data_IF_889822309999
#
_entry.id   IF_889822309999
#
_cell.length_a   1.000
_cell.length_b   1.000
_cell.length_c   1.000
_cell.angle_alpha   90.00
_cell.angle_beta   90.00
_cell.angle_gamma   90.00
#
_symmetry.space_group_name_H-M   'P 1'
#
loop_
_entity.id
_entity.type
_entity.pdbx_description
1 polymer ?
#
# COMPACT_ATOMS: atom_id res chain seq x y z
N UNK A 1 0.15 -7.95 -71.81
CA UNK A 1 1.35 -7.41 -70.88
C UNK A 1 0.24 -5.95 -70.17
N UNK A 2 0.10 -6.31 -69.08
CA UNK A 2 -0.65 -5.47 -67.84
C UNK A 2 0.23 -5.84 -66.67
N UNK A 3 1.11 -4.80 -66.29
CA UNK A 3 1.69 -4.79 -65.02
C UNK A 3 0.88 -4.31 -63.88
N UNK A 4 1.43 -5.81 -62.55
CA UNK A 4 0.22 -5.72 -61.37
C UNK A 4 1.33 -5.71 -60.46
N UNK A 5 1.09 -4.27 -59.94
CA UNK A 5 1.60 -3.83 -58.62
C UNK A 5 1.10 -4.21 -57.49
N UNK A 6 2.12 -4.93 -56.70
CA UNK A 6 1.99 -5.63 -55.31
C UNK A 6 2.01 -4.64 -54.59
N UNK A 7 0.82 -4.22 -53.76
CA UNK A 7 1.06 -2.95 -52.95
C UNK A 7 1.23 -3.77 -51.78
N UNK A 8 2.54 -3.87 -50.68
CA UNK A 8 2.58 -4.58 -49.46
C UNK A 8 2.09 -3.74 -48.52
N UNK A 9 0.61 -3.88 -47.79
CA UNK A 9 0.40 -3.39 -46.49
C UNK A 9 1.13 -4.12 -45.44
N UNK A 10 2.35 -3.22 -45.01
CA UNK A 10 2.55 -3.46 -43.85
C UNK A 10 1.48 -3.22 -42.47
N UNK A 11 0.88 -4.14 -42.58
CA UNK A 11 -0.12 -4.33 -41.05
C UNK A 11 0.81 -4.36 -39.41
N UNK A 12 1.33 -2.82 -39.31
CA UNK A 12 1.33 -2.85 -38.32
C UNK A 12 0.48 -3.20 -36.99
N UNK A 13 0.42 -4.40 -36.72
CA UNK A 13 -0.10 -4.94 -35.24
C UNK A 13 0.40 -4.04 -34.18
N UNK A 14 -0.08 -2.70 -33.92
CA UNK A 14 0.07 -2.39 -32.36
C UNK A 14 -0.98 -2.60 -31.79
N UNK A 15 0.11 -3.47 -30.91
CA UNK A 15 -0.84 -4.56 -29.56
C UNK A 15 -0.96 -3.00 -28.71
N UNK A 16 -2.43 -2.90 -29.13
CA UNK A 16 -3.17 -2.17 -27.87
C UNK A 16 -3.63 -2.40 -26.58
N UNK A 17 -1.93 -2.12 -25.41
CA UNK A 17 -2.16 -2.20 -24.11
C UNK A 17 -3.49 -1.31 -24.17
N UNK A 18 -4.66 -2.00 -23.88
CA UNK A 18 -5.90 -1.85 -23.34
C UNK A 18 -5.68 -0.68 -22.16
N UNK A 19 -5.71 0.53 -22.31
CA UNK A 19 -5.62 1.46 -21.33
C UNK A 19 -7.58 1.67 -21.19
N UNK A 20 -7.72 0.71 -20.15
CA UNK A 20 -9.26 0.82 -19.15
C UNK A 20 -8.35 2.11 -18.18
N UNK A 21 -8.92 3.15 -18.58
CA UNK A 21 -8.84 4.35 -18.34
C UNK A 21 -10.18 4.29 -17.85
N UNK A 22 -10.32 4.45 -16.35
CA UNK A 22 -11.08 4.85 -15.51
C UNK A 22 -12.26 5.67 -16.44
N UNK A 23 -13.20 4.89 -16.88
CA UNK A 23 -13.90 5.80 -17.74
C UNK A 23 -14.61 6.58 -16.50
N UNK A 24 -14.28 7.65 -16.63
CA UNK A 24 -15.47 8.73 -15.92
C UNK A 24 -17.20 8.55 -16.07
N UNK A 25 -17.03 8.00 -17.39
CA UNK A 25 -18.43 7.88 -18.13
C UNK A 25 -19.38 6.97 -17.30
N UNK A 26 -19.07 6.53 -16.04
CA UNK A 26 -20.31 5.83 -15.28
C UNK A 26 -20.39 6.41 -14.33
N UNK A 27 -19.69 7.71 -13.72
CA UNK A 27 -19.81 8.20 -12.29
C UNK A 27 -20.88 9.49 -12.50
N UNK A 28 -22.11 9.14 -11.94
CA UNK A 28 -22.85 10.38 -12.22
C UNK A 28 -22.00 11.79 -12.10
N UNK A 29 -23.33 12.68 -13.10
CA UNK A 29 -22.85 13.95 -13.54
C UNK A 29 -22.37 15.06 -12.47
N UNK A 30 -22.82 14.56 -11.02
CA UNK A 30 -22.50 15.25 -10.09
C UNK A 30 -21.02 15.17 -9.58
N UNK A 31 -20.79 14.17 -9.93
CA UNK A 31 -19.22 13.83 -9.32
C UNK A 31 -18.18 14.19 -10.38
N UNK A 32 -19.05 14.31 -11.68
CA UNK A 32 -17.94 14.56 -12.18
C UNK A 32 -17.39 16.25 -11.94
N UNK A 33 -18.30 17.11 -12.10
CA UNK A 33 -18.39 18.38 -11.37
C UNK A 33 -17.53 18.89 -10.12
N UNK A 34 -17.66 17.74 -9.60
CA UNK A 34 -16.62 18.00 -7.89
C UNK A 34 -16.13 16.69 -8.12
N UNK A 35 -15.17 16.31 -9.64
CA UNK A 35 -14.27 15.06 -9.14
C UNK A 35 -12.68 16.01 -8.16
N UNK A 36 -12.43 14.92 -7.40
CA UNK A 36 -11.31 15.13 -6.70
C UNK A 36 -9.95 15.20 -7.32
N UNK A 37 -9.34 14.41 -8.68
CA UNK A 37 -8.84 14.08 -9.74
C UNK A 37 -8.05 15.82 -10.07
N UNK A 38 -6.70 15.27 -9.90
CA UNK A 38 -6.18 16.37 -10.56
C UNK A 38 -5.23 15.79 -11.94
N UNK A 39 -6.08 15.90 -13.22
CA UNK A 39 -5.71 15.63 -14.37
C UNK A 39 -3.96 15.35 -14.47
N UNK A 40 -3.29 16.07 -13.74
CA UNK A 40 -1.96 16.50 -14.18
C UNK A 40 -0.89 15.43 -13.16
N UNK A 41 -1.41 15.14 -12.46
CA UNK A 41 -1.14 14.20 -11.43
C UNK A 41 -1.60 12.55 -11.98
N UNK A 42 -2.79 12.57 -12.26
CA UNK A 42 -3.81 11.56 -12.76
C UNK A 42 -3.00 11.09 -14.22
N UNK A 43 -2.10 11.97 -15.20
CA UNK A 43 -1.42 11.67 -16.17
C UNK A 43 0.07 10.86 -15.31
N UNK A 44 0.49 11.86 -14.43
CA UNK A 44 1.80 11.07 -14.34
C UNK A 44 1.90 9.97 -13.71
N UNK A 45 0.53 9.99 -12.41
CA UNK A 45 0.53 8.76 -12.15
C UNK A 45 0.42 7.50 -13.27
N UNK A 46 -0.37 7.64 -14.55
CA UNK A 46 -0.93 6.86 -15.27
C UNK A 46 0.76 6.39 -16.59
N UNK A 47 1.41 7.21 -16.42
CA UNK A 47 2.42 6.93 -17.59
C UNK A 47 3.92 6.29 -16.58
N UNK A 48 3.63 6.12 -15.23
CA UNK A 48 4.28 5.69 -14.59
C UNK A 48 3.75 4.13 -14.15
N UNK A 49 2.74 3.97 -14.19
CA UNK A 49 2.11 2.42 -13.75
C UNK A 49 2.44 2.14 -15.01
N UNK A 50 2.13 2.65 -16.67
CA UNK A 50 2.66 2.00 -17.68
C UNK A 50 3.90 1.31 -17.85
N UNK A 51 4.81 2.18 -17.46
CA UNK A 51 6.18 1.87 -17.49
C UNK A 51 6.88 1.06 -16.20
N UNK A 52 6.27 0.80 -15.24
CA UNK A 52 6.08 0.17 -14.00
C UNK A 52 5.68 -1.48 -14.40
N UNK A 53 4.43 -1.76 -15.29
CA UNK A 53 4.18 -3.04 -15.78
C UNK A 53 4.25 -3.84 -16.78
N UNK A 54 5.46 -2.77 -17.95
CA UNK A 54 6.13 -3.14 -18.58
C UNK A 54 7.41 -3.63 -17.92
N UNK A 55 8.10 -2.43 -17.03
CA UNK A 55 9.27 -3.27 -16.61
C UNK A 55 9.63 -4.24 -15.82
N UNK A 56 8.35 -4.73 -14.87
CA UNK A 56 8.35 -5.74 -14.05
C UNK A 56 7.80 -6.83 -14.29
N UNK A 57 7.08 -6.48 -15.77
CA UNK A 57 6.27 -7.82 -16.45
C UNK A 57 5.52 -8.16 -15.15
N UNK A 58 4.48 -7.44 -14.45
CA UNK A 58 3.72 -7.31 -13.36
C UNK A 58 2.52 -8.15 -14.39
N UNK A 59 1.45 -8.29 -13.52
CA UNK A 59 0.42 -9.08 -14.07
C UNK A 59 -0.86 -7.95 -14.09
N UNK A 60 -0.95 -7.37 -12.95
CA UNK A 60 -1.30 -5.70 -12.62
C UNK A 60 -0.70 -4.84 -11.86
N UNK A 61 -0.97 -3.87 -12.11
CA UNK A 61 -0.25 -2.43 -11.37
C UNK A 61 -1.36 -1.53 -11.15
N UNK A 62 -1.63 -1.85 -9.80
CA UNK A 62 -2.71 0.13 -9.28
C UNK A 62 -1.48 0.89 -8.56
N UNK A 63 -1.92 2.23 -8.74
CA UNK A 63 -1.67 3.27 -8.26
C UNK A 63 -2.83 4.13 -7.35
N UNK A 64 -2.59 5.18 -6.21
CA UNK A 64 -3.38 6.05 -5.57
C UNK A 64 -2.10 6.86 -5.24
N UNK A 65 -3.00 8.18 -5.72
CA UNK A 65 -2.51 9.33 -4.89
C UNK A 65 -3.58 9.86 -4.16
N UNK A 66 -3.34 10.24 -2.61
CA UNK A 66 -4.37 10.67 -1.98
C UNK A 66 -4.10 11.56 -0.62
N UNK A 67 -4.96 12.41 -0.11
CA UNK A 67 -4.29 14.06 0.17
C UNK A 67 -4.67 12.96 1.77
N UNK A 68 -3.91 13.45 2.79
CA UNK A 68 -3.59 12.17 4.21
C UNK A 68 -4.72 12.96 4.67
N UNK A 69 -4.72 14.28 4.56
CA UNK A 69 -5.89 15.29 5.92
C UNK A 69 -7.20 15.17 5.72
N UNK A 70 -7.63 14.56 4.31
CA UNK A 70 -9.53 14.57 4.25
C UNK A 70 -9.89 13.76 3.45
N UNK A 71 -8.78 12.76 2.69
CA UNK A 71 -9.65 11.30 2.13
C UNK A 71 -9.56 11.69 0.84
N UNK A 72 -9.36 13.03 0.40
CA UNK A 72 -9.44 13.31 -1.26
C UNK A 72 -8.84 12.15 -2.39
N UNK A 73 -8.98 11.79 -2.84
CA UNK A 73 -8.07 10.79 -3.84
C UNK A 73 -7.90 12.25 -4.95
N UNK A 74 -6.47 11.89 -5.18
CA UNK A 74 -5.82 12.93 -6.20
C UNK A 74 -5.58 12.25 -7.35
N UNK A 75 -5.57 11.32 -7.62
CA UNK A 75 -4.95 10.30 -8.20
C UNK A 75 -5.28 8.70 -8.15
N UNK A 76 -5.86 7.87 -9.23
CA UNK A 76 -6.14 6.38 -8.91
C UNK A 76 -6.64 6.11 -10.31
N UNK A 77 -5.31 4.84 -10.49
CA UNK A 77 -5.18 4.01 -11.46
C UNK A 77 -4.75 2.15 -11.45
N UNK A 78 -5.32 1.37 -12.73
CA UNK A 78 -4.70 0.42 -12.39
C UNK A 78 -5.02 0.23 -13.83
N UNK A 79 -3.83 -0.72 -13.97
CA UNK A 79 -3.60 -1.26 -15.42
C UNK A 79 -3.22 -2.86 -15.55
N UNK A 80 -4.20 -3.56 -15.86
CA UNK A 80 -3.91 -5.23 -16.16
C UNK A 80 -3.38 -5.69 -17.37
N UNK A 81 -2.80 -6.62 -17.06
CA UNK A 81 -2.28 -7.36 -18.59
C UNK A 81 -2.90 -8.88 -18.66
N UNK A 82 -3.87 -8.79 -17.72
CA UNK A 82 -4.58 -9.99 -17.89
C UNK A 82 -6.27 -9.42 -18.07
N UNK A 83 -6.93 -9.84 -18.85
CA UNK A 83 -8.43 -9.69 -19.54
C UNK A 83 -9.05 -10.32 -17.74
N UNK A 84 -8.87 -11.48 -16.92
CA UNK A 84 -9.73 -11.71 -15.85
C UNK A 84 -9.03 -10.86 -14.79
N UNK A 85 -8.09 -10.02 -14.38
CA UNK A 85 -7.79 -9.25 -13.49
C UNK A 85 -8.66 -7.94 -13.25
N UNK A 86 -9.22 -7.65 -11.97
CA UNK A 86 -10.51 -6.75 -11.42
C UNK A 86 -9.96 -5.39 -12.28
N UNK A 87 -11.31 -4.66 -12.75
CA UNK A 87 -11.20 -3.49 -13.26
C UNK A 87 -10.20 -2.64 -12.74
N UNK A 88 -10.51 -2.28 -11.46
CA UNK A 88 -9.48 -1.49 -10.15
C UNK A 88 -8.63 -2.19 -8.74
N UNK A 89 -7.70 -2.82 -9.34
CA UNK A 89 -7.29 -3.49 -8.38
C UNK A 89 -6.46 -2.72 -7.06
N UNK A 90 -7.17 -1.53 -6.85
CA UNK A 90 -6.59 -0.33 -5.64
C UNK A 90 -7.93 -0.52 -4.99
N UNK A 91 -9.17 -0.60 -5.49
CA UNK A 91 -10.07 -0.20 -5.00
C UNK A 91 -11.16 -1.67 -4.64
N UNK A 92 -11.15 -2.58 -5.95
CA UNK A 92 -11.55 -3.88 -5.42
C UNK A 92 -10.74 -5.29 -5.54
N UNK A 93 -9.39 -4.92 -5.66
CA UNK A 93 -8.41 -6.38 -5.09
C UNK A 93 -8.27 -6.56 -4.07
N UNK A 94 -9.12 -7.68 -3.59
CA UNK A 94 -8.41 -8.45 -2.41
C UNK A 94 -7.09 -9.32 -1.85
N UNK A 95 -6.58 -8.68 -1.60
CA UNK A 95 -5.09 -8.48 -1.15
C UNK A 95 -4.63 -8.80 0.18
N UNK A 96 -3.96 -10.11 0.77
CA UNK A 96 -3.20 -10.05 1.48
C UNK A 96 -1.70 -9.03 1.79
N UNK A 97 -1.80 -8.26 2.14
CA UNK A 97 -0.31 -6.84 1.47
C UNK A 97 0.48 -6.99 2.46
N UNK A 98 0.59 -7.86 2.98
CA UNK A 98 2.08 -8.26 3.97
C UNK A 98 2.77 -6.78 5.00
N UNK A 99 3.32 -6.71 4.77
CA UNK A 99 4.40 -5.88 5.50
C UNK A 99 4.07 -4.26 6.00
N UNK A 100 3.19 -3.85 4.75
CA UNK A 100 2.44 -2.97 5.33
C UNK A 100 1.25 -2.79 6.32
N UNK A 101 1.12 -3.65 6.96
CA UNK A 101 0.07 -3.53 8.17
C UNK A 101 0.89 -3.48 9.58
N UNK A 102 1.96 -3.38 9.43
CA UNK A 102 3.21 -3.33 10.89
C UNK A 102 2.81 -1.98 11.06
N UNK A 103 2.66 -1.15 10.25
CA UNK A 103 2.85 0.44 10.94
C UNK A 103 1.62 0.42 12.34
N UNK A 104 0.27 -0.15 11.39
CA UNK A 104 -1.19 -0.02 12.31
C UNK A 104 -0.55 -0.81 13.03
N UNK A 105 0.10 -2.19 13.91
CA UNK A 105 0.36 -3.02 14.81
C UNK A 105 1.32 -2.41 16.14
N UNK A 106 1.83 -1.87 15.63
CA UNK A 106 2.77 -0.56 16.08
C UNK A 106 2.37 0.59 16.54
N UNK A 107 1.44 1.35 15.80
CA UNK A 107 0.79 1.90 16.01
C UNK A 107 -0.65 2.06 17.39
N UNK A 108 -0.54 0.13 17.16
CA UNK A 108 -1.83 0.54 18.30
C UNK A 108 -0.70 0.21 19.43
N UNK A 109 -0.03 -0.50 19.23
CA UNK A 109 1.08 -0.67 20.78
C UNK A 109 1.39 0.56 21.11
N UNK A 110 1.71 1.76 20.51
CA UNK A 110 1.93 2.84 21.44
C UNK A 110 0.82 3.41 21.88
N UNK A 111 -0.25 3.72 20.79
CA UNK A 111 -1.43 4.35 21.59
C UNK A 111 -2.41 3.63 22.80
N UNK A 112 -2.11 2.59 22.51
CA UNK A 112 -2.62 1.51 23.95
C UNK A 112 -1.71 1.75 25.48
N UNK A 113 -0.41 2.28 24.96
CA UNK A 113 0.64 2.13 26.10
C UNK A 113 1.25 0.68 26.42
N UNK A 114 0.79 -0.50 25.79
CA UNK A 114 1.49 -1.19 25.73
C UNK A 114 2.79 -2.08 25.40
N UNK A 115 3.51 -0.46 24.79
CA UNK A 115 4.96 -0.75 24.25
C UNK A 115 4.98 0.74 24.33
N UNK A 116 6.31 0.95 24.63
CA UNK A 116 7.00 2.26 24.12
C UNK A 116 8.23 2.15 23.63
N UNK A 117 9.10 3.80 23.22
CA UNK A 117 10.80 3.33 22.48
C UNK A 117 11.65 2.72 23.30
N UNK A 118 11.60 2.50 24.25
CA UNK A 118 12.68 1.55 24.75
C UNK A 118 12.82 0.43 24.77
N UNK A 119 11.27 -0.44 24.97
CA UNK A 119 11.30 -1.64 24.75
C UNK A 119 12.20 -2.15 23.25
N UNK A 120 12.56 -4.08 23.45
CA UNK A 120 13.04 -4.11 22.60
C UNK A 120 12.09 -5.93 22.65
N UNK A 121 11.76 -6.45 21.37
CA UNK A 121 10.89 -7.45 21.29
C UNK A 121 12.38 -8.53 20.91
N UNK A 122 12.60 -9.91 21.11
CA UNK A 122 13.38 -10.88 20.80
C UNK A 122 13.12 -11.28 19.09
N UNK A 123 14.03 -10.93 18.50
CA UNK A 123 13.57 -11.38 17.10
C UNK A 123 14.55 -12.42 16.90
N UNK A 124 15.99 -13.18 18.10
CA UNK A 124 16.94 -13.60 17.82
C UNK A 124 16.31 -15.35 17.41
N UNK A 125 15.37 -16.01 17.50
CA UNK A 125 14.64 -17.17 16.59
C UNK A 125 13.38 -16.91 15.99
N UNK A 126 13.27 -18.00 15.26
CA UNK A 126 11.87 -18.01 14.89
C UNK A 126 10.46 -18.43 15.93
N UNK A 127 9.92 -17.60 16.10
CA UNK A 127 8.37 -17.44 16.96
C UNK A 127 7.63 -18.74 16.48
N UNK A 128 7.69 -19.92 18.03
CA UNK A 128 6.14 -20.69 17.36
C UNK A 128 5.53 -20.20 18.02
N UNK A 129 3.98 -20.41 17.23
CA UNK A 129 2.38 -20.54 17.93
C UNK A 129 1.90 -21.91 17.52
N UNK A 130 1.31 -22.67 18.09
CA UNK A 130 0.62 -23.65 17.61
C UNK A 130 1.72 -24.46 16.17
N UNK A 131 1.20 -24.38 15.68
CA UNK A 131 1.51 -25.28 14.25
C UNK A 131 2.36 -24.21 13.67
N UNK A 132 2.61 -23.43 13.84
CA UNK A 132 3.26 -22.36 12.64
C UNK A 132 4.23 -21.85 13.49
N UNK A 133 5.19 -21.44 12.52
CA UNK A 133 6.47 -21.01 12.58
C UNK A 133 6.41 -20.03 11.71
N UNK A 134 6.58 -18.66 12.35
CA UNK A 134 6.67 -17.07 11.98
C UNK A 134 8.67 -17.38 11.63
N UNK A 135 8.89 -16.70 10.87
CA UNK A 135 10.53 -15.94 10.45
C UNK A 135 10.33 -14.89 9.88
N UNK A 136 11.65 -14.36 10.29
CA UNK A 136 11.50 -13.12 9.47
C UNK A 136 12.62 -13.26 7.99
N UNK A 137 12.08 -12.41 7.24
CA UNK A 137 12.72 -12.40 5.81
C UNK A 137 14.48 -12.16 5.83
N UNK A 138 14.42 -11.35 6.55
CA UNK A 138 15.97 -10.51 6.84
C UNK A 138 16.34 -10.51 8.29
N UNK A 139 16.45 -12.00 8.90
CA UNK A 139 16.74 -11.72 9.99
C UNK A 139 18.15 -11.15 10.60
N UNK A 140 17.69 -10.56 12.01
CA UNK A 140 18.91 -9.73 12.11
C UNK A 140 19.45 -10.51 13.92
N UNK A 141 18.76 -11.67 14.46
CA UNK A 141 19.23 -12.19 14.70
C UNK A 141 20.29 -11.73 16.21
N UNK A 142 18.93 -10.62 16.93
CA UNK A 142 19.19 -10.15 17.97
C UNK A 142 17.62 -9.14 18.44
N UNK A 143 17.23 -8.91 19.53
CA UNK A 143 16.51 -8.17 19.98
C UNK A 143 16.56 -7.00 19.16
N UNK A 144 14.99 -6.54 18.93
CA UNK A 144 14.60 -4.89 18.23
C UNK A 144 13.38 -4.52 18.83
N UNK A 145 14.27 -2.67 18.56
CA UNK A 145 12.77 -1.70 19.37
C UNK A 145 11.68 -1.42 17.62
N UNK A 146 11.07 -1.11 18.58
CA UNK A 146 9.91 -0.96 17.59
C UNK A 146 10.29 -0.09 16.49
N UNK A 147 10.94 0.80 16.19
CA UNK A 147 11.32 1.60 14.90
C UNK A 147 12.35 0.67 14.18
N UNK A 148 13.07 -0.63 15.13
CA UNK A 148 13.71 -0.93 14.07
C UNK A 148 13.10 -2.57 13.81
N UNK A 149 11.85 -3.07 14.15
CA UNK A 149 11.05 -4.17 13.80
C UNK A 149 10.35 -3.33 12.26
N UNK A 150 9.87 -2.36 12.25
CA UNK A 150 9.54 -1.19 10.96
C UNK A 150 10.43 -1.37 9.91
N UNK A 151 11.78 -0.95 10.51
CA UNK A 151 12.90 -0.82 9.80
C UNK A 151 13.49 -1.98 8.88
N UNK A 152 13.58 -3.23 9.52
CA UNK A 152 14.06 -4.39 9.09
C UNK A 152 12.51 -4.92 8.71
N UNK A 153 11.66 -4.65 8.81
CA UNK A 153 10.51 -5.47 8.41
C UNK A 153 9.87 -6.69 8.90
N UNK A 154 10.78 -7.01 10.48
CA UNK A 154 10.41 -8.38 11.49
C UNK A 154 9.18 -8.89 11.57
N UNK A 155 8.83 -9.61 11.12
CA UNK A 155 7.13 -10.24 11.07
C UNK A 155 7.47 -11.23 12.71
N UNK A 156 8.34 -11.49 13.41
CA UNK A 156 8.53 -12.04 14.26
C UNK A 156 8.62 -11.09 15.66
N UNK A 157 8.97 -9.88 15.17
CA UNK A 157 8.57 -8.06 16.21
C UNK A 157 7.40 -7.87 16.38
N UNK A 158 6.37 -7.91 15.00
CA UNK A 158 5.44 -7.64 14.73
C UNK A 158 4.08 -8.31 15.61
N UNK A 159 4.66 -9.75 15.71
CA UNK A 159 3.63 -10.49 15.88
C UNK A 159 3.71 -10.60 17.63
N UNK A 160 4.90 -10.23 17.83
CA UNK A 160 5.56 -9.69 19.82
C UNK A 160 4.40 -8.18 20.14
N UNK A 161 4.34 -7.62 19.54
CA UNK A 161 4.39 -6.59 20.14
C UNK A 161 2.30 -6.86 19.53
N UNK A 162 1.90 -7.37 18.71
CA UNK A 162 0.60 -7.73 18.71
C UNK A 162 -0.50 -8.57 19.80
N UNK A 163 0.73 -9.34 20.09
CA UNK A 163 0.91 -10.31 21.39
C UNK A 163 0.30 -9.27 22.46
N UNK A 164 1.43 -8.38 23.01
CA UNK A 164 1.31 -7.04 23.76
C UNK A 164 -0.14 -6.64 24.16
N UNK A 165 -0.39 -5.86 22.45
CA UNK A 165 -1.74 -5.62 22.15
C UNK A 165 -3.09 -6.65 22.85
N UNK A 166 -3.13 -7.14 22.30
CA UNK A 166 -4.17 -8.36 22.44
C UNK A 166 -5.10 -8.25 21.00
N UNK A 167 -5.88 -9.27 20.92
CA UNK A 167 -6.95 -9.68 19.75
C UNK A 167 -8.06 -8.69 20.35
N UNK A 168 -8.67 -8.53 21.56
CA UNK A 168 -9.67 -7.33 21.62
C UNK A 168 -8.99 -5.95 20.94
N UNK A 169 -7.85 -5.52 21.59
CA UNK A 169 -7.47 -4.00 21.28
C UNK A 169 -7.63 -4.61 19.43
N UNK A 170 -6.42 -5.01 19.19
CA UNK A 170 -6.40 -5.06 17.44
C UNK A 170 -7.07 -5.07 17.00
N UNK A 171 -8.59 -5.99 16.94
CA UNK A 171 -9.83 -5.75 16.61
C UNK A 171 -10.33 -4.63 16.13
N UNK A 172 -10.42 -3.67 17.64
CA UNK A 172 -10.83 -2.92 17.68
C UNK A 172 -10.49 -1.93 17.05
N UNK A 173 -8.84 -1.60 16.84
CA UNK A 173 -8.40 -1.07 15.51
C UNK A 173 -8.66 -1.45 14.48
N UNK A 174 -8.60 -2.60 14.00
CA UNK A 174 -8.81 -2.79 12.32
C UNK A 174 -10.44 -2.71 12.40
N UNK A 175 -11.35 -2.74 13.31
CA UNK A 175 -12.75 -2.14 12.85
C UNK A 175 -12.90 -0.89 12.54
N UNK A 176 -12.18 0.24 13.51
CA UNK A 176 -12.55 2.05 13.56
C UNK A 176 -11.83 2.34 12.03
N UNK A 177 -10.66 1.34 11.81
CA UNK A 177 -10.28 1.31 10.23
C UNK A 177 -11.03 0.55 8.79
N UNK A 178 -12.05 0.49 9.53
CA UNK A 178 -12.89 0.13 8.16
C UNK A 178 -12.74 -1.50 7.86
N UNK A 179 -11.40 -2.47 8.32
CA UNK A 179 -11.22 -3.27 7.66
C UNK A 179 -11.97 -4.90 7.50
N UNK A 180 -13.57 -4.38 8.06
CA UNK A 180 -14.00 -6.02 7.96
C UNK A 180 -15.67 -5.09 7.20
N UNK A 181 -15.42 -4.03 6.35
CA UNK A 181 -16.58 -3.12 5.79
C UNK A 181 -16.00 -2.51 4.33
N UNK A 182 -16.92 -2.82 3.31
CA UNK A 182 -16.58 -2.11 2.13
C UNK A 182 -16.57 -0.59 2.57
N UNK A 183 -15.46 -0.05 1.99
CA UNK A 183 -16.02 1.42 1.97
C UNK A 183 -16.40 2.43 1.33
N UNK A 184 -16.58 3.59 1.56
CA UNK A 184 -18.23 4.52 1.15
C UNK A 184 -17.76 5.52 0.07
N UNK A 185 -16.85 4.95 -0.95
CA UNK A 185 -16.47 5.77 -2.25
C UNK A 185 -16.99 5.54 -3.33
N UNK A 186 -17.11 6.62 -3.76
CA UNK A 186 -17.84 7.23 -5.45
C UNK A 186 -17.76 6.04 -6.75
N UNK A 187 -17.14 4.38 -6.63
CA UNK A 187 -16.95 3.56 -7.36
C UNK A 187 -17.69 2.66 -7.41
N UNK A 188 -18.10 1.86 -8.82
CA UNK A 188 -18.97 0.91 -9.06
C UNK A 188 -18.33 -0.44 -8.56
N UNK A 189 -17.12 -0.61 -8.37
CA UNK A 189 -16.58 -2.45 -7.82
C UNK A 189 -15.45 -1.92 -6.55
N UNK A 190 -16.43 -2.62 -6.01
CA UNK A 190 -15.44 -1.75 -4.40
C UNK A 190 -15.11 -3.38 -4.05
N UNK A 191 -14.47 -3.58 -2.96
CA UNK A 191 -13.69 -4.97 -1.67
C UNK A 191 -15.29 -5.16 -1.25
N UNK A 192 -15.02 -6.53 -1.37
CA UNK A 192 -16.15 -7.14 -0.28
C UNK A 192 -15.79 -7.83 0.60
N UNK A 193 -15.61 -7.31 2.43
CA UNK A 193 -14.66 -8.16 3.31
C UNK A 193 -14.86 -9.45 3.24
N UNK A 194 -13.62 -10.38 3.61
CA UNK A 194 -13.87 -11.50 3.74
C UNK A 194 -14.14 -11.22 5.73
N UNK A 195 -14.91 -12.41 5.97
CA UNK A 195 -15.51 -12.02 7.92
C UNK A 195 -14.05 -12.99 8.40
N UNK A 196 -12.98 -12.44 8.98
CA UNK A 196 -12.40 -13.20 9.84
C UNK A 196 -12.67 -14.32 11.07
N UNK A 197 -12.65 -15.35 10.52
CA UNK A 197 -12.99 -16.74 11.52
C UNK A 197 -12.45 -16.46 12.84
N UNK A 198 -12.54 -15.19 13.55
CA UNK A 198 -11.89 -14.88 15.34
C UNK A 198 -10.24 -14.83 15.10
N UNK A 199 -9.97 -14.25 16.58
CA UNK A 199 -8.56 -13.88 16.69
C UNK A 199 -8.30 -15.16 17.97
N UNK A 200 -7.65 -16.15 17.52
CA UNK A 200 -6.83 -17.06 17.91
C UNK A 200 -5.21 -16.53 18.10
N UNK A 201 -4.62 -16.43 18.88
CA UNK A 201 -2.90 -16.54 19.39
C UNK A 201 -2.42 -16.50 17.54
N UNK A 202 -2.71 -17.62 17.15
CA UNK A 202 -2.17 -17.45 15.31
C UNK A 202 -2.75 -16.34 14.58
N UNK A 203 -3.88 -16.25 14.63
CA UNK A 203 -4.70 -15.26 13.43
C UNK A 203 -4.44 -13.59 14.07
N UNK A 204 -3.78 -13.65 15.35
CA UNK A 204 -4.04 -11.97 16.19
C UNK A 204 -1.82 -11.77 14.81
N UNK A 205 -1.34 -12.92 15.50
CA UNK A 205 0.07 -12.77 14.60
C UNK A 205 0.50 -12.72 13.72
N UNK A 206 -0.34 -13.71 12.63
CA UNK A 206 -0.38 -13.56 10.90
C UNK A 206 -1.15 -11.96 10.79
N UNK A 207 -1.89 -11.20 11.43
CA UNK A 207 -3.04 -10.19 10.94
C UNK A 207 -1.91 -9.27 10.97
N UNK A 208 -1.09 -9.42 11.87
CA UNK A 208 -0.20 -8.14 12.38
C UNK A 208 0.71 -7.63 11.52
N UNK A 209 1.15 -8.81 10.60
CA UNK A 209 2.47 -8.33 9.63
C UNK A 209 1.13 -8.65 8.61
N UNK A 210 0.17 -8.49 8.41
CA UNK A 210 -0.38 -8.68 7.50
C UNK A 210 -0.62 -9.72 6.19
N UNK A 211 -0.94 -10.85 6.90
CA UNK A 211 -0.93 -12.10 6.40
C UNK A 211 -2.56 -12.82 7.34
N UNK A 212 -3.23 -13.33 6.66
CA UNK A 212 -4.36 -13.90 7.28
C UNK A 212 -5.84 -12.95 7.17
N UNK A 213 -5.08 -11.54 6.79
CA UNK A 213 -6.17 -10.34 6.56
C UNK A 213 -5.97 -9.84 4.86
N UNK A 214 -7.07 -10.28 4.49
CA UNK A 214 -7.21 -9.65 2.96
C UNK A 214 -8.16 -8.46 2.91
N UNK A 215 -7.65 -7.68 2.46
CA UNK A 215 -8.27 -5.90 2.23
C UNK A 215 -8.47 -5.40 0.95
N UNK A 216 -8.89 -4.35 0.68
CA UNK A 216 -8.17 -3.66 -0.33
C UNK A 216 -7.11 -2.85 -0.29
N UNK A 217 -6.41 -2.71 -1.58
CA UNK A 217 -5.49 -1.27 -1.58
C UNK A 217 -5.64 -0.06 -0.85
N UNK A 218 -7.00 0.39 -1.24
CA UNK A 218 -7.28 1.45 -0.42
C UNK A 218 -7.74 1.65 1.33
N UNK A 219 -8.11 0.64 1.80
CA UNK A 219 -8.11 0.74 2.83
C UNK A 219 -6.94 0.42 3.83
N UNK A 220 -5.80 0.14 3.12
CA UNK A 220 -4.76 -0.08 4.02
C UNK A 220 -3.89 1.65 3.73
N UNK A 221 -4.25 2.21 2.29
CA UNK A 221 -4.00 3.22 2.07
C UNK A 221 -4.93 5.18 3.27
N UNK A 222 -5.83 4.35 2.99
CA UNK A 222 -6.57 5.13 4.31
C UNK A 222 -6.46 4.92 6.10
N UNK A 223 -5.59 4.03 5.62
CA UNK A 223 -5.48 3.45 7.85
C UNK A 223 -3.78 4.12 7.73
N UNK A 224 -2.83 3.84 6.51
CA UNK A 224 -1.60 4.56 6.78
C UNK A 224 -1.80 6.38 6.68
N UNK A 225 -2.62 6.99 6.46
CA UNK A 225 -2.73 8.11 6.60
C UNK A 225 -3.34 8.58 7.71
N UNK A 226 -4.34 7.73 8.38
CA UNK A 226 -4.52 8.02 9.73
C UNK A 226 -3.58 7.93 10.62
N UNK A 227 -2.74 6.91 10.11
CA UNK A 227 -1.15 6.66 10.95
C UNK A 227 -0.02 7.90 11.22
N UNK A 228 -0.53 8.58 9.95
CA UNK A 228 0.70 9.86 10.11
C UNK A 228 0.49 10.84 10.33
N UNK A 229 -1.50 11.51 10.30
CA UNK A 229 -2.20 12.64 10.08
C UNK A 229 -2.55 13.35 11.41
N UNK A 230 -2.14 12.94 12.25
CA UNK A 230 -2.31 13.11 13.75
C UNK A 230 -3.34 11.85 14.28
N UNK A 231 -3.65 10.77 13.51
CA UNK A 231 -4.48 10.01 14.54
C UNK A 231 -6.34 9.73 14.08
N UNK A 232 -6.42 10.44 12.82
CA UNK A 232 -7.59 10.74 12.37
C UNK A 232 -7.70 9.65 11.07
N UNK A 233 -8.93 8.84 11.07
CA UNK A 233 -9.34 8.08 10.35
C UNK A 233 -10.08 9.28 9.07
N UNK A 234 -9.81 9.39 7.76
CA UNK A 234 -11.00 10.00 7.20
C UNK A 234 -11.31 8.91 5.94
N UNK A 235 -12.43 9.02 5.78
CA UNK A 235 -12.93 7.68 4.30
C UNK A 235 -12.73 8.52 2.70
N UNK A 236 -11.86 7.67 2.20
CA UNK A 236 -12.03 7.96 1.09
C UNK A 236 -12.74 8.54 0.21
N UNK A 237 -12.61 9.69 -1.09
CA UNK A 237 -13.51 10.08 -1.84
C UNK A 237 -13.30 10.71 -2.62
N UNK A 238 -13.76 10.56 -3.84
CA UNK A 238 -13.65 11.14 -5.01
C UNK A 238 -14.42 12.59 -5.57
N UNK A 239 -15.13 12.68 -4.67
CA UNK A 239 -16.12 14.23 -4.23
C UNK A 239 -15.73 15.00 -3.28
N UNK A 240 -15.08 16.31 -4.02
CA UNK A 240 -15.09 17.52 -3.15
C UNK A 240 -16.26 18.07 -2.05
N UNK A 241 -17.13 17.86 -2.59
CA UNK A 241 -18.52 18.30 -1.98
C UNK A 241 -19.51 17.04 -1.18
N UNK A 242 -18.73 16.09 -1.70
CA UNK A 242 -19.45 15.22 -0.62
C UNK A 242 -18.90 14.67 0.36
N UNK A 243 -17.87 15.19 1.31
CA UNK A 243 -17.25 15.06 2.48
C UNK A 243 -17.90 15.47 3.63
N UNK A 244 -19.00 15.56 3.90
CA UNK A 244 -19.69 15.96 5.37
C UNK A 244 -19.39 15.01 6.01
N UNK A 245 -18.82 13.43 6.38
CA UNK A 245 -18.47 12.87 7.21
C UNK A 245 -17.17 13.37 8.50
N UNK A 246 -17.28 13.42 9.49
CA UNK A 246 -16.61 13.93 10.71
C UNK A 246 -15.67 12.67 10.99
N UNK A 247 -14.12 12.91 10.58
CA UNK A 247 -13.24 12.34 10.58
C UNK A 247 -13.05 11.18 12.20
N UNK A 248 -12.92 10.10 12.22
CA UNK A 248 -12.96 9.05 13.23
C UNK A 248 -11.44 9.04 13.95
N UNK A 249 -11.29 9.43 15.51
CA UNK A 249 -10.08 9.03 15.90
C UNK A 249 -9.61 7.49 16.39
N UNK A 250 -8.67 7.47 15.28
CA UNK A 250 -8.34 5.82 16.01
C UNK A 250 -7.41 5.87 16.67
N UNK A 251 -6.06 6.79 16.37
CA UNK A 251 -4.91 6.81 17.35
C UNK A 251 -4.83 8.41 17.77
N UNK A 252 -3.94 8.71 18.83
CA UNK A 252 -3.41 9.58 19.79
C UNK A 252 -2.39 10.32 18.41
N UNK A 253 -2.63 11.98 18.60
CA UNK A 253 -1.58 12.49 17.90
C UNK A 253 -0.07 12.18 18.03
N UNK A 254 0.18 12.15 19.62
CA UNK A 254 1.42 11.44 20.02
C UNK A 254 2.10 10.22 19.10
N UNK A 255 1.13 9.21 19.39
CA UNK A 255 1.15 7.86 18.63
C UNK A 255 1.60 8.80 16.95
N UNK A 256 1.11 8.92 16.52
CA UNK A 256 0.96 9.36 15.10
C UNK A 256 2.34 10.35 14.89
N UNK A 257 2.69 11.06 16.06
CA UNK A 257 4.07 11.49 15.82
C UNK A 257 5.80 10.91 16.07
N UNK A 258 5.45 9.35 17.00
CA UNK A 258 6.22 8.80 16.97
C UNK A 258 6.34 8.06 15.53
N UNK A 259 4.95 7.44 15.06
CA UNK A 259 4.69 7.10 13.78
C UNK A 259 5.79 7.43 12.52
N UNK A 260 5.60 8.67 12.44
CA UNK A 260 5.86 9.59 11.51
C UNK A 260 7.81 9.41 11.02
N UNK A 261 8.59 9.43 12.11
CA UNK A 261 9.81 9.25 12.63
C UNK A 261 10.51 7.79 12.56
N UNK A 262 9.04 6.96 12.68
CA UNK A 262 9.78 5.71 12.33
C UNK A 262 9.51 5.09 10.72
N UNK A 263 8.33 5.38 10.39
CA UNK A 263 8.32 5.56 8.74
C UNK A 263 9.24 5.85 7.99
N UNK A 264 9.77 7.32 8.48
CA UNK A 264 11.29 8.15 8.10
C UNK A 264 12.24 6.87 7.72
N UNK A 265 12.34 6.68 9.25
CA UNK A 265 13.50 5.44 9.24
C UNK A 265 13.66 4.62 7.92
N UNK A 266 12.34 3.99 8.06
CA UNK A 266 12.20 2.47 6.85
C UNK A 266 12.71 3.41 5.32
N UNK A 267 12.37 4.40 4.97
CA UNK A 267 12.93 5.29 3.52
C UNK A 267 14.28 5.31 3.52
N UNK A 268 14.88 5.95 5.02
CA UNK A 268 16.05 6.21 5.13
C UNK A 268 17.10 4.92 5.47
N UNK A 269 16.63 4.06 6.00
CA UNK A 269 17.67 2.91 6.39
C UNK A 269 16.99 1.71 6.65
N UNK A 270 16.07 1.98 5.75
CA UNK A 270 15.39 0.27 5.94
C UNK A 270 14.86 -0.16 4.56
N UNK A 271 13.89 -1.21 4.37
CA UNK A 271 13.48 -1.14 3.11
C UNK A 271 12.94 -0.63 2.00
N UNK A 272 12.62 0.49 2.52
CA UNK A 272 11.70 1.40 1.49
C UNK A 272 12.80 2.74 0.80
N UNK A 273 14.37 2.20 0.87
CA UNK A 273 15.47 3.54 0.49
C UNK A 273 15.33 3.77 -0.71
N UNK A 274 14.49 3.37 -1.93
CA UNK A 274 14.31 3.57 -2.79
C UNK A 274 13.27 4.07 -3.51
N UNK A 275 12.20 4.40 -2.33
CA UNK A 275 11.36 5.79 -2.51
C UNK A 275 11.81 6.80 -1.97
N UNK A 276 12.80 6.81 -1.54
CA UNK A 276 13.79 8.30 -1.25
C UNK A 276 13.56 9.23 -2.18
N UNK A 277 12.97 10.56 -2.34
CA UNK A 277 13.50 11.52 -3.15
C UNK A 277 13.94 12.68 -2.16
N UNK A 278 14.97 13.34 -2.34
CA UNK A 278 15.72 14.46 -2.02
C UNK A 278 14.83 15.76 -1.56
N UNK A 279 14.67 16.31 -0.10
CA UNK A 279 13.87 17.77 -0.35
C UNK A 279 12.77 17.50 0.00
N UNK A 280 12.37 15.89 0.20
CA UNK A 280 10.37 15.80 -0.18
C UNK A 280 10.52 14.68 1.72
N UNK A 281 11.29 14.90 2.49
CA UNK A 281 11.22 13.82 3.42
C UNK A 281 10.28 12.55 2.98
N UNK A 282 10.27 11.89 2.84
CA UNK A 282 9.33 10.49 2.19
C UNK A 282 9.40 9.64 3.46
N UNK A 283 8.71 8.91 3.92
CA UNK A 283 8.20 8.10 5.02
C UNK A 283 7.28 7.15 4.32
N UNK A 284 7.60 5.84 4.88
CA UNK A 284 6.59 4.96 4.19
C UNK A 284 6.85 3.49 4.86
N UNK A 285 6.57 2.25 4.13
CA UNK A 285 6.85 0.64 4.46
C UNK A 285 6.23 0.15 3.26
N UNK A 286 7.27 -0.64 2.76
CA UNK A 286 6.85 -2.09 1.69
C UNK A 286 6.21 -3.30 2.39
N UNK A 287 5.49 -3.53 1.73
CA UNK A 287 5.00 -5.30 1.49
C UNK A 287 5.74 -5.82 0.44
N UNK A 288 5.56 -7.11 1.00
CA UNK A 288 5.90 -8.00 0.03
C UNK A 288 4.90 -9.59 0.69
N UNK A 289 4.17 -9.92 -0.09
CA UNK A 289 3.15 -11.12 0.10
C UNK A 289 2.97 -12.11 -0.90
N UNK A 290 2.97 -13.32 -0.31
CA UNK A 290 2.98 -14.55 -1.12
C UNK A 290 1.55 -14.44 -1.63
N UNK A 291 1.10 -14.71 -2.81
CA UNK A 291 -0.39 -15.39 -3.26
C UNK A 291 -0.65 -16.35 -2.89
N UNK A 292 -2.07 -16.34 -2.34
CA UNK A 292 -2.82 -17.62 -2.05
C UNK A 292 -3.02 -18.29 -3.18
N UNK A 293 -3.07 -19.27 -3.61
CA UNK A 293 -3.54 -20.14 -5.35
C UNK A 293 -4.57 -21.11 -4.64
N UNK A 294 -5.42 -21.30 -5.74
CA UNK A 294 -6.82 -21.99 -5.54
C UNK A 294 -6.96 -22.86 -4.64
N UNK A 295 -5.57 -23.71 -4.40
CA UNK A 295 -5.87 -24.68 -3.46
C UNK A 295 -5.59 -24.08 -2.20
N UNK A 296 -5.32 -23.32 -1.66
CA UNK A 296 -5.51 -22.53 -0.12
C UNK A 296 -3.99 -22.49 -0.07
N UNK A 297 -2.80 -23.01 -0.62
CA UNK A 297 -1.76 -23.05 -0.35
C UNK A 297 -1.02 -21.41 -0.90
N UNK A 298 0.44 -20.75 0.11
CA UNK A 298 1.15 -19.91 -0.63
C UNK A 298 1.82 -20.15 -1.94
N UNK A 299 2.11 -19.04 -2.76
CA UNK A 299 2.78 -19.91 -3.99
C UNK A 299 4.19 -19.24 -3.61
N UNK A 300 5.21 -19.92 -3.90
CA UNK A 300 6.41 -19.88 -3.30
C UNK A 300 7.21 -18.75 -5.00
N UNK A 301 6.58 -18.55 -6.31
CA UNK A 301 6.72 -17.59 -6.76
C UNK A 301 6.45 -15.92 -6.98
N UNK A 302 4.87 -16.29 -6.67
CA UNK A 302 4.26 -15.12 -6.92
C UNK A 302 3.61 -14.59 -5.94
N UNK A 303 3.85 -13.24 -6.13
CA UNK A 303 3.89 -12.45 -4.75
C UNK A 303 2.65 -11.01 -5.17
N UNK A 304 2.70 -10.41 -4.25
CA UNK A 304 1.92 -8.88 -4.13
C UNK A 304 2.92 -8.04 -3.74
N UNK A 305 3.50 -7.45 -4.74
CA UNK A 305 4.71 -6.04 -3.65
C UNK A 305 3.66 -4.97 -3.81
N UNK A 306 4.02 -4.12 -2.33
CA UNK A 306 3.31 -2.44 -2.36
C UNK A 306 4.46 -1.70 -1.47
N UNK A 307 4.41 -0.60 -1.48
CA UNK A 307 4.49 0.21 -1.24
C UNK A 307 3.90 1.47 -1.36
N UNK A 308 3.68 2.22 0.56
CA UNK A 308 2.69 3.25 0.63
C UNK A 308 3.31 4.00 1.71
N UNK A 309 3.67 5.08 1.31
CA UNK A 309 4.26 6.30 1.86
C UNK A 309 3.64 7.93 1.77
N UNK A 310 3.97 8.27 2.62
CA UNK A 310 3.48 9.65 2.89
C UNK A 310 4.84 11.11 2.94
N UNK A 311 4.50 12.10 2.27
CA UNK A 311 5.59 13.53 2.13
C UNK A 311 4.44 14.62 2.64
N UNK A 312 4.86 15.42 2.80
CA UNK A 312 7.21 15.56 3.55
C UNK A 312 5.82 14.97 5.30
N UNK A 313 6.92 14.19 5.35
CA UNK A 313 6.98 13.33 7.22
C UNK A 313 7.03 14.13 8.07
N UNK A 314 7.23 15.53 7.99
CA UNK A 314 7.52 16.63 9.11
C UNK A 314 5.98 17.17 9.32
N UNK A 315 5.41 17.11 8.13
CA UNK A 315 3.75 17.58 7.95
C UNK A 315 2.64 17.06 6.62
N UNK A 316 2.48 15.45 6.72
CA UNK A 316 2.48 14.63 5.43
C UNK A 316 1.28 15.29 5.48
N UNK A 317 1.39 15.06 3.96
CA UNK A 317 0.23 15.71 3.10
C UNK A 317 -0.38 15.35 1.95
N UNK A 318 0.50 14.30 1.53
CA UNK A 318 -0.22 13.45 0.75
C UNK A 318 0.33 11.84 1.01
N UNK A 319 -0.14 11.04 0.46
CA UNK A 319 0.03 9.84 0.17
C UNK A 319 0.30 9.00 -1.02
N UNK A 320 1.16 8.35 -1.08
CA UNK A 320 1.12 7.47 -2.40
C UNK A 320 1.12 5.64 -2.19
N UNK A 321 0.36 5.14 -2.89
CA UNK A 321 0.40 3.64 -2.71
C UNK A 321 0.26 3.14 -4.24
N UNK A 322 1.49 2.49 -4.27
CA UNK A 322 1.77 1.49 -5.32
C UNK A 322 1.52 -0.06 -5.44
N UNK A 323 1.42 -1.15 -6.03
CA UNK A 323 1.14 -2.25 -5.59
C UNK A 323 0.81 -2.57 -7.34
N UNK A 324 2.13 -4.05 -7.06
CA UNK A 324 2.43 -4.58 -8.30
C UNK A 324 1.67 -6.01 -7.83
N UNK A 325 1.18 -6.20 -8.77
CA UNK A 325 0.57 -8.31 -8.64
C UNK A 325 1.15 -8.29 -9.71
N UNK A 326 1.56 -10.00 -9.27
CA UNK A 326 2.66 -10.78 -9.64
C UNK A 326 4.27 -10.29 -10.86
N UNK A 327 5.20 -9.16 -10.07
CA UNK A 327 6.02 -8.39 -10.96
C UNK A 327 6.97 -9.47 -10.62
N UNK A 328 7.96 -9.91 -11.90
CA UNK A 328 9.19 -10.35 -12.06
C UNK A 328 10.14 -9.98 -11.86
N UNK A 329 11.26 -10.52 -11.50
CA UNK A 329 12.46 -10.12 -10.71
C UNK A 329 12.97 -10.03 -12.39
N UNK A 330 13.99 -9.21 -12.47
CA UNK A 330 15.27 -8.76 -13.54
C UNK A 330 16.54 -8.69 -13.67
N UNK A 331 17.36 -8.48 -14.16
CA UNK A 331 18.71 -7.83 -14.03
C UNK A 331 19.03 -6.76 -13.54
N UNK A 332 18.02 -6.21 -14.16
CA UNK A 332 18.26 -4.29 -12.85
C UNK A 332 17.73 -4.56 -11.47
N UNK A 333 16.86 -5.58 -11.35
CA UNK A 333 16.38 -6.20 -9.45
C UNK A 333 17.03 -7.32 -9.24
N UNK A 334 18.61 -7.60 -9.49
CA UNK A 334 19.17 -8.41 -9.22
C UNK A 334 18.44 -9.74 -9.01
N UNK A 335 17.16 -10.27 -9.73
CA UNK A 335 16.52 -11.06 -9.47
C UNK A 335 15.13 -10.82 -8.38
N UNK A 336 15.64 -9.78 -7.98
CA UNK A 336 14.42 -9.96 -7.22
C UNK A 336 12.69 -8.98 -7.15
N UNK A 337 11.94 -9.48 -6.97
CA UNK A 337 10.43 -9.00 -7.16
C UNK A 337 9.76 -8.91 -6.19
N UNK A 338 10.70 -8.28 -5.20
CA UNK A 338 10.21 -7.47 -4.04
C UNK A 338 9.88 -6.51 -3.69
N UNK A 339 8.82 -5.75 -3.32
CA UNK A 339 8.55 -3.87 -2.99
C UNK A 339 9.50 -3.32 -3.02
N UNK A 340 10.81 -3.68 -2.40
CA UNK A 340 12.08 -2.47 -2.38
C UNK A 340 12.69 -2.73 -3.64
N UNK A 341 12.23 -3.35 -4.94
CA UNK A 341 13.31 -3.48 -5.72
C UNK A 341 12.02 -3.28 -6.81
N UNK A 342 10.60 -2.50 -6.59
CA UNK A 342 9.32 -2.49 -8.08
C UNK A 342 8.81 -1.43 -7.13
N UNK A 343 8.13 -1.48 -6.33
CA UNK A 343 6.77 -1.30 -6.11
C UNK A 343 7.51 0.54 -5.45
N UNK A 344 8.52 0.59 -4.29
CA UNK A 344 9.26 1.74 -3.82
C UNK A 344 10.43 2.48 -4.63
N UNK A 345 10.61 1.99 -5.32
CA UNK A 345 11.55 3.12 -6.81
C UNK A 345 10.51 3.68 -7.32
N UNK A 346 8.87 2.64 -8.40
CA UNK A 346 7.92 3.26 -8.40
C UNK A 346 7.32 4.51 -7.87
N UNK A 347 7.07 4.20 -6.25
CA UNK A 347 6.74 5.60 -5.63
C UNK A 347 7.92 6.58 -5.32
N UNK A 348 8.85 6.19 -5.35
CA UNK A 348 9.81 7.47 -5.29
C UNK A 348 9.77 8.11 -6.74
N UNK A 349 9.75 7.49 -8.00
CA UNK A 349 9.48 8.15 -9.38
C UNK A 349 8.55 8.89 -9.38
N UNK A 350 7.08 8.64 -8.88
CA UNK A 350 5.80 9.58 -8.96
C UNK A 350 5.90 10.42 -7.84
N UNK A 351 6.36 10.62 -7.03
CA UNK A 351 6.34 11.82 -5.65
C UNK A 351 7.05 12.91 -6.27
N UNK A 352 8.41 12.18 -6.70
CA UNK A 352 9.73 13.15 -7.55
C UNK A 352 8.68 14.09 -8.38
N UNK A 353 7.85 13.43 -9.33
CA UNK A 353 7.60 14.32 -10.16
C UNK A 353 5.97 14.74 -9.53
N UNK A 354 4.72 14.36 -9.21
CA UNK A 354 4.20 15.00 -8.56
C UNK A 354 4.45 16.47 -7.35
N UNK A 355 5.61 16.44 -6.80
CA UNK A 355 5.94 17.00 -5.77
C UNK A 355 5.71 18.72 -6.12
N UNK A 356 6.05 19.35 -7.26
CA UNK A 356 6.48 20.63 -7.83
C UNK A 356 4.79 20.85 -8.10
N UNK A 357 4.12 19.68 -8.71
CA UNK A 357 2.28 19.97 -9.16
C UNK A 357 1.47 20.45 -8.41
N UNK A 358 1.91 19.53 -7.11
CA UNK A 358 0.95 19.60 -6.09
C UNK A 358 1.61 20.97 -4.96
N UNK A 359 2.74 21.54 -5.54
CA UNK A 359 3.34 22.33 -4.82
C UNK A 359 3.74 22.65 -3.28
N UNK A 360 4.16 21.19 -3.39
CA UNK A 360 4.45 20.60 -2.05
C UNK A 360 6.25 21.09 -1.96
N UNK A 361 6.37 21.95 -0.71
CA UNK A 361 7.97 22.67 -0.23
C UNK A 361 8.94 21.63 -0.36
N UNK A 362 9.92 21.58 -0.67
CA UNK A 362 10.94 20.77 0.15
C UNK A 362 11.46 21.03 1.27
N UNK A 363 11.75 20.44 1.71
CA UNK A 363 12.42 20.64 3.51
C UNK A 363 13.68 19.99 3.58
N UNK A 364 14.18 21.20 4.20
CA UNK A 364 16.13 20.41 3.96
C UNK A 364 16.16 20.08 4.74
#
# INVERSE_FOLDING_TARGET
>A
MKNLLLTFAIVILATSCSRNNYELSNINEDIKANSTIDSSVQKILDDELSSAVKKFKAKAVGGLVMNANNGEIIAISSLNRAEEAPTNIITSGNYELGSVFKPITVAAGFDTGKINEKMTFDTTSPMKIDRFTITDFMPQNRPLTASEVLVYSSNIGASKIAQKVGAVEMYGYYNKLNFFKPLDVEVSNKYSPVKLKGFSEANLAAASFGHGIAVSPLHVAAAMSAVVNGGLYYQPTLNSKGYNKKPIRVFSKKTSDIMKSFLRLVVTDGTGTKANVGGYMVGGKTGTAAKILPNGRYSDKDVVSTFVGAFPMNKPEYLVMIVLDEPKGSTETSGFNTAGWNAAPTAGNIIAKITPVLGVKKVD
#
